data_IF_321602844726
#
_entry.id   IF_321602844726
#
_cell.length_a   1.000
_cell.length_b   1.000
_cell.length_c   1.000
_cell.angle_alpha   90.00
_cell.angle_beta   90.00
_cell.angle_gamma   90.00
#
_symmetry.space_group_name_H-M   'P 1'
#
loop_
_entity.id
_entity.type
_entity.pdbx_description
1 polymer ?
#
# COMPACT_ATOMS: atom_id res chain seq x y z
N UNK A 1 -2.01 14.98 22.46
CA UNK A 1 -1.58 13.65 21.58
C UNK A 1 -1.38 14.83 20.20
N UNK A 2 -0.26 14.38 19.35
CA UNK A 2 -0.15 15.37 18.02
C UNK A 2 -0.28 14.44 16.78
N UNK A 3 -0.91 15.13 16.16
CA UNK A 3 -1.01 14.24 14.67
C UNK A 3 0.07 13.69 13.99
N UNK A 4 1.14 14.37 14.21
CA UNK A 4 2.65 13.56 13.95
C UNK A 4 2.94 12.26 14.29
N UNK A 5 2.63 12.15 16.46
CA UNK A 5 2.68 10.94 16.76
C UNK A 5 1.54 10.16 16.87
N UNK A 6 0.66 10.39 16.20
CA UNK A 6 -0.41 9.08 15.62
C UNK A 6 -0.14 8.57 13.92
N UNK A 7 0.99 9.00 13.75
CA UNK A 7 1.11 9.10 12.04
C UNK A 7 2.41 8.18 11.97
N UNK A 8 3.37 8.54 13.40
CA UNK A 8 4.51 7.70 13.41
C UNK A 8 3.95 6.38 13.67
N UNK A 9 3.03 6.26 13.67
CA UNK A 9 3.07 4.62 14.67
C UNK A 9 1.87 4.04 13.90
N UNK A 10 1.32 3.97 12.56
CA UNK A 10 1.02 3.67 11.60
C UNK A 10 1.85 2.95 10.87
N UNK A 11 2.06 2.22 10.26
CA UNK A 11 3.13 1.17 9.96
C UNK A 11 2.21 0.42 8.65
N UNK A 12 2.92 0.48 7.29
CA UNK A 12 3.02 -0.11 6.15
C UNK A 12 1.72 -1.62 6.57
N UNK A 13 2.63 -2.20 7.19
CA UNK A 13 2.03 -3.60 8.06
C UNK A 13 0.94 -3.68 8.72
N UNK A 14 0.72 -2.80 9.61
CA UNK A 14 -0.35 -2.89 10.26
C UNK A 14 -1.92 -2.46 9.47
N UNK A 15 -1.45 -1.46 8.14
CA UNK A 15 -2.45 -1.32 6.72
C UNK A 15 -2.69 -2.14 6.18
N UNK A 16 -1.74 -3.22 5.96
CA UNK A 16 -2.10 -4.64 5.28
C UNK A 16 -3.00 -5.40 6.16
N UNK A 17 -2.42 -5.33 7.50
CA UNK A 17 -3.01 -6.86 7.84
C UNK A 17 -4.46 -5.79 8.21
N UNK A 18 -4.71 -4.84 8.23
CA UNK A 18 -6.23 -4.08 8.37
C UNK A 18 -7.10 -4.86 7.41
N UNK A 19 -6.28 -4.48 6.07
CA UNK A 19 -7.24 -4.97 4.76
C UNK A 19 -6.74 -6.46 4.47
N UNK A 20 -6.16 -7.33 5.17
CA UNK A 20 -6.19 -8.92 5.17
C UNK A 20 -5.55 -9.07 3.72
N UNK A 21 -4.70 -8.31 3.56
CA UNK A 21 -3.31 -8.46 2.38
C UNK A 21 -2.25 -9.17 3.05
N UNK A 22 -1.68 -9.91 2.13
CA UNK A 22 -0.55 -11.17 2.48
C UNK A 22 0.05 -10.60 1.58
N UNK A 23 1.47 -10.15 1.71
CA UNK A 23 2.47 -10.28 0.62
C UNK A 23 2.98 -11.31 0.85
N UNK A 24 3.71 -12.17 -0.53
CA UNK A 24 4.63 -13.37 -0.80
C UNK A 24 5.88 -13.26 -0.06
N UNK A 25 6.64 -14.57 -0.13
CA UNK A 25 7.63 -14.37 0.29
C UNK A 25 8.76 -13.34 -0.60
N UNK A 26 8.31 -12.73 -1.73
CA UNK A 26 9.04 -11.46 -2.18
C UNK A 26 8.49 -10.32 -2.20
N UNK A 27 7.48 -10.37 -0.90
CA UNK A 27 7.13 -8.81 -0.74
C UNK A 27 6.13 -8.41 -1.31
N UNK A 28 5.63 -9.20 -2.45
CA UNK A 28 4.46 -8.95 -3.28
C UNK A 28 3.05 -9.26 -3.04
N UNK A 29 2.05 -8.73 -3.81
CA UNK A 29 0.68 -8.35 -3.28
C UNK A 29 0.31 -8.44 -4.93
N UNK A 30 -1.39 -8.84 -5.51
CA UNK A 30 -2.30 -8.61 -6.08
C UNK A 30 -2.49 -7.13 -5.52
N UNK A 31 -2.47 -6.35 -6.68
CA UNK A 31 -2.53 -4.59 -6.27
C UNK A 31 -4.04 -4.52 -6.08
N UNK A 32 -4.57 -3.62 -5.08
CA UNK A 32 -5.88 -3.82 -4.40
C UNK A 32 -6.44 -2.41 -5.03
N UNK A 33 -5.85 -2.06 -5.71
CA UNK A 33 -6.31 -0.89 -6.64
C UNK A 33 -6.88 -1.22 -8.11
N UNK A 34 -6.53 -2.18 -8.63
CA UNK A 34 -6.89 -2.74 -9.65
C UNK A 34 -7.34 -4.04 -9.77
N UNK A 35 -8.01 -4.31 -10.74
CA UNK A 35 -8.42 -6.38 -11.28
C UNK A 35 -6.82 -6.37 -11.20
N UNK A 36 -6.21 -7.62 -10.41
CA UNK A 36 -5.15 -7.73 -11.02
C UNK A 36 -4.37 -9.40 -10.93
N UNK A 37 -4.06 -10.32 -12.09
CA UNK A 37 -3.85 -11.61 -11.90
C UNK A 37 -2.78 -11.66 -11.37
N UNK A 38 -1.42 -11.25 -11.71
CA UNK A 38 -0.31 -11.79 -11.02
C UNK A 38 -0.23 -10.66 -10.06
N UNK A 39 0.97 -10.84 -8.94
CA UNK A 39 1.40 -9.72 -8.05
C UNK A 39 2.26 -8.62 -8.51
N UNK A 40 1.28 -8.02 -8.71
CA UNK A 40 1.90 -6.74 -9.35
C UNK A 40 2.56 -5.21 -8.45
N UNK A 41 2.06 -5.49 -6.83
CA UNK A 41 2.69 -4.50 -6.20
C UNK A 41 3.32 -5.07 -5.49
N UNK A 42 4.61 -3.90 -5.41
CA UNK A 42 5.69 -4.49 -4.14
C UNK A 42 5.64 -3.76 -2.58
N UNK A 43 5.73 -4.45 -1.96
CA UNK A 43 5.77 -3.56 -0.67
C UNK A 43 7.37 -3.31 0.24
N UNK A 44 7.55 -2.22 0.71
CA UNK A 44 9.06 -2.00 0.82
C UNK A 44 8.43 -1.48 2.99
N UNK A 45 8.92 -2.01 3.42
CA UNK A 45 8.53 -2.02 4.78
C UNK A 45 9.95 -0.99 5.68
N UNK A 46 11.08 -0.84 5.30
CA UNK A 46 11.86 0.00 5.72
C UNK A 46 11.65 1.34 5.19
N UNK A 47 10.56 1.51 4.28
CA UNK A 47 10.11 2.89 4.00
C UNK A 47 8.64 3.09 4.19
N UNK A 48 7.96 2.15 4.59
CA UNK A 48 6.47 1.82 4.95
C UNK A 48 5.84 2.57 3.33
N UNK A 49 6.20 2.25 2.42
CA UNK A 49 5.76 2.09 1.16
C UNK A 49 5.29 1.09 -0.05
N UNK A 50 4.47 1.33 -0.91
CA UNK A 50 4.01 0.89 -1.77
C UNK A 50 4.31 0.92 -2.75
N UNK A 51 4.46 0.22 -4.20
CA UNK A 51 4.51 0.56 -5.56
C UNK A 51 3.94 -0.67 -6.54
N UNK A 52 3.54 -0.33 -7.73
CA UNK A 52 2.40 -0.98 -8.60
C UNK A 52 3.36 -0.86 -9.67
N UNK A 53 3.90 -1.84 -9.88
CA UNK A 53 4.48 -1.94 -11.52
C UNK A 53 3.90 -2.26 -12.52
N UNK A 54 2.27 -2.30 -12.17
CA UNK A 54 1.40 -2.24 -13.46
C UNK A 54 0.88 -1.09 -14.43
N UNK A 55 1.12 -0.44 -15.09
CA UNK A 55 1.03 0.69 -15.55
C UNK A 55 -0.42 0.60 -16.14
N UNK A 56 -1.61 -0.59 -15.75
CA UNK A 56 -2.45 -0.29 -15.40
C UNK A 56 -3.94 0.08 -14.56
N UNK A 57 -2.82 0.03 -13.40
CA UNK A 57 -2.89 0.82 -11.91
C UNK A 57 -3.14 2.50 -12.05
N UNK A 58 -4.22 3.12 -11.24
CA UNK A 58 -4.11 4.20 -11.09
C UNK A 58 -3.48 5.38 -10.93
N UNK A 59 -2.66 3.87 -9.45
CA UNK A 59 -1.37 4.76 -9.01
C UNK A 59 -0.01 4.29 -9.29
N UNK A 60 0.34 4.01 -10.92
CA UNK A 60 1.42 4.01 -11.56
C UNK A 60 2.53 5.09 -11.28
N UNK A 61 3.35 4.74 -11.38
CA UNK A 61 4.66 5.76 -11.40
C UNK A 61 4.96 6.69 -10.03
N UNK A 62 3.58 5.89 -9.08
CA UNK A 62 3.98 6.70 -7.70
C UNK A 62 3.98 5.56 -6.62
N UNK A 63 5.08 6.22 -5.89
CA UNK A 63 5.57 5.57 -4.30
C UNK A 63 3.95 5.98 -3.74
N UNK A 64 3.73 4.68 -2.98
CA UNK A 64 2.30 5.27 -1.80
C UNK A 64 2.81 5.10 -0.91
N UNK A 65 2.85 6.39 -0.10
CA UNK A 65 3.35 6.09 1.34
C UNK A 65 1.87 5.63 2.31
N UNK A 66 1.74 4.68 3.67
CA UNK A 66 0.81 4.39 4.68
C UNK A 66 -0.49 5.70 4.18
N UNK A 67 -0.55 6.93 4.22
CA UNK A 67 -1.53 7.58 3.86
C UNK A 67 -2.41 7.68 1.99
N UNK A 68 -1.54 8.05 1.57
CA UNK A 68 -2.11 7.07 -0.05
C UNK A 68 -2.62 6.00 -0.17
N UNK A 69 -1.80 4.91 0.54
CA UNK A 69 -2.55 3.56 0.17
C UNK A 69 -4.02 3.55 0.85
N UNK A 70 -4.14 3.93 2.08
CA UNK A 70 -5.53 4.29 2.89
C UNK A 70 -6.43 4.97 1.92
N UNK A 71 -5.84 6.25 1.37
CA UNK A 71 -7.01 6.91 0.66
C UNK A 71 -7.23 6.12 -0.75
N UNK A 72 -6.35 5.37 -1.23
CA UNK A 72 -6.77 4.93 -2.13
C UNK A 72 -7.59 3.54 -2.58
N UNK A 73 -7.27 3.31 -1.37
CA UNK A 73 -7.72 1.37 -0.46
C UNK A 73 -9.46 1.81 -0.67
N UNK A 74 -9.77 3.18 0.42
CA UNK A 74 -10.87 3.39 1.15
C UNK A 74 -11.88 4.36 -0.55
N UNK A 75 -11.22 5.22 -1.63
CA UNK A 75 -11.91 5.68 -2.65
C UNK A 75 -12.02 7.39 -1.82
N UNK A 76 -11.71 7.60 -0.72
CA UNK A 76 -11.94 8.91 -0.48
C UNK A 76 -10.92 9.60 -0.92
N UNK A 77 -11.51 11.56 -1.02
CA UNK A 77 -11.00 12.35 -1.24
C UNK A 77 -10.38 13.47 -0.12
#
# INVERSE_FOLDING_TARGET
MEISQIKSQLTLAQVLHHYNLKPDKNLRLNCPFHNDKTPSMQVYYKTHTAYCFSSNCKTHGKSLDVIDFILHKENTT
#
